data_IF_818208580347
#
_entry.id   IF_818208580347
#
_cell.length_a   1.000
_cell.length_b   1.000
_cell.length_c   1.000
_cell.angle_alpha   90.00
_cell.angle_beta   90.00
_cell.angle_gamma   90.00
#
_symmetry.space_group_name_H-M   'P 1'
#
loop_
_entity.id
_entity.type
_entity.pdbx_description
1 polymer ?
#
# COMPACT_ATOMS: atom_id res chain seq x y z
N UNK A 1 -5.30 -10.48 12.12
CA UNK A 1 -5.98 -9.57 12.40
C UNK A 1 -6.10 -8.62 10.89
N UNK A 2 -7.59 -8.36 10.56
CA UNK A 2 -8.12 -7.67 9.36
C UNK A 2 -8.56 -6.11 9.57
N UNK A 3 -8.18 -5.36 9.50
CA UNK A 3 -8.57 -3.74 9.52
C UNK A 3 -9.24 -3.50 8.11
N UNK A 4 -11.31 -3.25 8.71
CA UNK A 4 -11.81 -3.45 7.47
C UNK A 4 -12.52 -2.05 6.67
N UNK A 5 -11.18 -0.92 7.18
CA UNK A 5 -11.19 0.30 6.88
C UNK A 5 -10.49 0.46 6.10
N UNK A 6 -9.58 -0.23 5.07
CA UNK A 6 -8.90 -0.32 4.24
C UNK A 6 -7.55 0.15 4.35
N UNK A 7 -6.60 0.94 3.48
CA UNK A 7 -5.16 1.21 3.43
C UNK A 7 -5.13 2.25 2.82
N UNK A 8 -4.12 3.23 3.75
CA UNK A 8 -3.35 4.09 2.89
C UNK A 8 -2.35 4.27 2.27
N UNK A 9 -2.38 4.94 1.00
CA UNK A 9 -0.85 5.55 0.13
C UNK A 9 -0.44 6.27 1.35
N UNK A 10 0.64 5.86 0.79
CA UNK A 10 2.13 6.77 1.74
C UNK A 10 3.22 6.83 0.84
N UNK A 11 3.87 8.63 0.47
CA UNK A 11 4.81 9.26 0.16
C UNK A 11 5.70 8.70 0.18
N UNK A 12 6.16 8.01 1.35
CA UNK A 12 7.24 7.17 1.60
C UNK A 12 7.11 6.26 1.80
N UNK A 13 8.49 4.85 1.25
CA UNK A 13 8.60 3.71 2.11
C UNK A 13 8.56 3.66 3.30
N UNK A 14 8.58 4.46 4.19
CA UNK A 14 8.92 4.75 5.49
C UNK A 14 7.37 4.15 6.34
N UNK A 15 6.56 4.29 5.63
CA UNK A 15 4.61 4.31 6.12
C UNK A 15 4.67 5.00 7.28
N UNK A 16 5.01 6.10 7.43
CA UNK A 16 4.70 6.58 8.86
C UNK A 16 3.34 7.58 8.65
N UNK A 17 2.85 8.36 9.76
CA UNK A 17 1.64 8.75 10.03
C UNK A 17 1.64 9.96 8.93
N UNK A 18 2.54 10.86 8.67
CA UNK A 18 2.94 12.28 8.30
C UNK A 18 3.10 11.73 6.68
N UNK A 19 3.51 10.73 6.28
CA UNK A 19 3.82 10.95 4.74
C UNK A 19 1.91 10.01 4.36
N UNK A 20 1.15 9.79 5.54
CA UNK A 20 -0.32 9.29 4.20
C UNK A 20 -0.70 10.19 3.47
N UNK A 21 -0.61 9.72 2.54
CA UNK A 21 -1.80 10.33 1.46
C UNK A 21 -3.14 9.83 1.34
N UNK A 22 -3.43 9.48 0.06
CA UNK A 22 -5.04 9.52 -0.15
C UNK A 22 -5.26 8.03 0.87
N UNK A 23 -6.63 7.91 1.05
CA UNK A 23 -7.07 6.50 2.02
C UNK A 23 -7.69 5.89 0.70
N UNK A 24 -7.35 4.56 0.55
CA UNK A 24 -7.87 3.57 -0.38
C UNK A 24 -8.88 2.46 0.35
N UNK A 25 -10.04 2.80 -0.08
CA UNK A 25 -11.41 1.63 0.70
C UNK A 25 -11.02 0.10 0.51
N UNK A 26 -11.29 -0.90 0.99
CA UNK A 26 -11.03 -2.27 0.39
C UNK A 26 -12.13 -2.22 -1.03
N UNK A 27 -10.96 -2.78 -1.87
CA UNK A 27 -11.33 -3.00 -3.25
C UNK A 27 -10.90 -2.55 -3.89
N UNK A 28 -10.20 -1.48 -3.70
CA UNK A 28 -9.61 -0.53 -4.54
C UNK A 28 -8.81 -1.22 -4.95
N UNK A 29 -8.79 -1.17 -6.61
CA UNK A 29 -7.66 -1.67 -7.71
C UNK A 29 -6.53 -0.61 -7.42
N UNK A 30 -5.34 -1.26 -7.42
CA UNK A 30 -4.29 -0.23 -7.75
C UNK A 30 -3.29 -1.09 -8.87
N UNK A 31 -2.68 0.07 -9.10
CA UNK A 31 -1.61 -0.56 -10.55
C UNK A 31 0.00 -0.74 -9.56
N UNK A 32 0.58 -2.11 -9.14
CA UNK A 32 1.73 -1.96 -8.84
C UNK A 32 3.02 -2.16 -9.74
N UNK A 33 4.13 -1.30 -9.65
CA UNK A 33 5.00 -0.59 -10.87
C UNK A 33 6.15 -2.07 -9.88
N UNK A 34 5.72 -2.27 -8.54
CA UNK A 34 7.15 -2.60 -8.11
C UNK A 34 7.37 -3.02 -6.44
N UNK A 35 7.70 -4.03 -6.17
CA UNK A 35 7.52 -4.63 -4.45
C UNK A 35 8.82 -4.41 -4.14
N UNK A 36 8.77 -3.86 -3.01
CA UNK A 36 9.82 -3.27 -1.96
C UNK A 36 10.07 -3.83 -0.50
N UNK A 37 10.95 -4.69 0.25
CA UNK A 37 10.78 -4.95 1.39
C UNK A 37 11.74 -4.47 2.60
N UNK A 38 11.30 -3.64 3.10
CA UNK A 38 11.73 -3.31 4.92
C UNK A 38 11.61 -3.84 5.65
N UNK A 39 12.56 -4.42 6.30
CA UNK A 39 12.78 -4.66 7.37
C UNK A 39 11.76 -6.97 6.92
N UNK A 40 11.00 -6.89 7.57
CA UNK A 40 10.14 -8.48 7.71
C UNK A 40 8.81 -7.94 6.77
N UNK A 41 8.68 -6.42 6.18
CA UNK A 41 7.45 -5.64 6.26
C UNK A 41 7.62 -5.92 4.24
N UNK A 42 6.55 -6.56 3.63
CA UNK A 42 6.37 -5.89 1.99
C UNK A 42 5.34 -4.82 1.82
N UNK A 43 5.91 -4.21 0.84
CA UNK A 43 5.43 -2.91 0.75
C UNK A 43 5.38 -3.05 -1.45
N UNK A 44 4.41 -2.25 -1.90
CA UNK A 44 4.03 -2.35 -3.36
C UNK A 44 4.31 -0.85 -3.34
N UNK A 45 4.93 -0.78 -4.33
CA UNK A 45 5.40 0.43 -5.29
C UNK A 45 4.56 0.49 -6.42
N UNK A 46 3.64 2.21 -5.91
CA UNK A 46 2.32 1.94 -7.08
C UNK A 46 3.32 2.95 -8.19
N UNK A 47 1.97 2.99 -9.41
CA UNK A 47 2.57 3.41 -10.72
C UNK A 47 3.18 4.59 -10.66
N UNK A 48 2.31 5.37 -9.55
CA UNK A 48 2.14 7.07 -9.00
C UNK A 48 3.91 7.25 -8.16
N UNK A 49 4.59 6.37 -7.56
CA UNK A 49 6.03 6.20 -6.69
C UNK A 49 5.38 6.59 -5.70
N UNK A 50 4.20 6.08 -4.92
CA UNK A 50 3.83 6.20 -3.70
C UNK A 50 3.82 4.44 -3.19
N UNK A 51 3.57 4.22 -1.92
CA UNK A 51 3.40 3.10 -0.99
C UNK A 51 2.50 2.91 -0.73
N UNK A 52 2.16 1.54 -0.72
CA UNK A 52 0.92 0.77 0.08
C UNK A 52 1.16 -0.44 0.69
N UNK A 53 0.77 -0.67 1.96
CA UNK A 53 1.60 -2.01 2.61
C UNK A 53 1.07 -3.09 1.53
N UNK A 54 2.06 -4.23 1.81
CA UNK A 54 2.04 -5.07 0.95
C UNK A 54 1.33 -6.59 1.38
N UNK A 55 -0.13 -6.33 2.30
CA UNK A 55 -0.84 -7.03 2.80
C UNK A 55 -1.58 -7.49 1.88
N UNK A 56 -1.61 -8.60 1.02
CA UNK A 56 -2.83 -9.18 0.14
C UNK A 56 -4.72 -8.86 0.37
N UNK A 57 -4.38 -8.96 1.73
CA UNK A 57 -6.24 -8.72 2.18
C UNK A 57 -6.19 -7.37 2.20
N UNK A 58 -5.98 -6.78 1.18
CA UNK A 58 -6.23 -5.20 1.39
C UNK A 58 -6.30 -4.72 0.42
N UNK A 59 -5.50 -5.16 -1.05
CA UNK A 59 -5.21 -4.71 -2.34
C UNK A 59 -5.74 -5.73 -3.05
N UNK A 60 -6.59 -5.39 -4.17
CA UNK A 60 -6.81 -5.99 -5.51
C UNK A 60 -5.43 -5.56 -6.27
N UNK A 61 -4.35 -6.61 -6.41
CA UNK A 61 -4.37 -6.68 -7.42
C UNK A 61 -4.19 -7.36 -9.02
N UNK A 62 -4.41 -5.91 -9.64
CA UNK A 62 -3.86 -6.15 -11.65
C UNK A 62 -2.81 -6.49 -11.66
N UNK A 63 -1.97 -7.48 -12.08
CA UNK A 63 -0.90 -7.64 -12.42
C UNK A 63 -1.16 -6.92 -14.52
#
# INVERSE_FOLDING_TARGET
MINPKGVYEYRSRLLAKHFRGQHLKRGTTVRVKGVTHDGMTTRYVLTNGHYITGNKKFVSLKY
#
